data_IF_759645127487
#
_entry.id   IF_759645127487
#
_cell.length_a   1.000
_cell.length_b   1.000
_cell.length_c   1.000
_cell.angle_alpha   90.00
_cell.angle_beta   90.00
_cell.angle_gamma   90.00
#
_symmetry.space_group_name_H-M   'P 1'
#
loop_
_entity.id
_entity.type
_entity.pdbx_description
1 polymer ?
#
# COMPACT_ATOMS: atom_id res chain seq x y z
N UNK A 1 7.10 -19.21 3.62
CA UNK A 1 6.48 -17.73 3.96
C UNK A 1 5.37 -17.72 4.82
N UNK A 2 5.56 -16.83 6.02
CA UNK A 2 4.86 -17.19 6.41
C UNK A 2 4.50 -15.50 6.18
N UNK A 3 3.17 -14.86 6.43
CA UNK A 3 2.52 -13.77 5.91
C UNK A 3 2.90 -13.12 7.02
N UNK A 4 3.80 -11.64 6.73
CA UNK A 4 3.98 -11.20 8.09
C UNK A 4 3.24 -10.40 8.86
N UNK A 5 2.29 -10.36 8.48
CA UNK A 5 1.10 -9.51 9.13
C UNK A 5 0.03 -10.64 9.25
N UNK A 6 -0.39 -10.61 10.43
CA UNK A 6 -1.92 -11.04 10.60
C UNK A 6 -3.51 -10.13 10.76
N UNK A 7 -3.92 -10.81 10.35
CA UNK A 7 -5.28 -10.24 10.00
C UNK A 7 -6.09 -9.45 11.04
N UNK A 8 -4.84 -9.16 12.07
CA UNK A 8 -5.35 -8.35 13.43
C UNK A 8 -5.74 -7.33 13.08
N UNK A 9 -5.00 -6.08 12.33
CA UNK A 9 -5.31 -4.84 11.80
C UNK A 9 -6.39 -4.90 11.06
N UNK A 10 -7.43 -4.43 10.67
CA UNK A 10 -8.15 -3.97 9.72
C UNK A 10 -7.33 -3.19 8.48
N UNK A 11 -8.09 -4.09 7.57
CA UNK A 11 -7.42 -2.99 5.90
C UNK A 11 -7.61 -1.39 6.17
N UNK A 12 -8.93 -1.47 6.58
CA UNK A 12 -8.91 0.16 6.63
C UNK A 12 -7.90 1.31 7.76
N UNK A 13 -7.47 0.58 8.48
CA UNK A 13 -5.97 1.19 9.20
C UNK A 13 -4.76 1.08 8.38
N UNK A 14 -4.93 0.71 7.41
CA UNK A 14 -3.79 0.48 6.48
C UNK A 14 -3.72 1.36 5.10
N UNK A 15 -2.30 2.30 4.91
CA UNK A 15 -2.29 3.44 3.97
C UNK A 15 -1.55 2.19 2.86
N UNK A 16 -1.98 3.00 1.43
CA UNK A 16 -1.17 2.83 0.44
C UNK A 16 -0.61 4.12 0.02
N UNK A 17 0.52 3.82 -0.40
CA UNK A 17 1.27 5.54 -1.16
C UNK A 17 1.50 4.47 -2.48
N UNK A 18 2.19 6.02 -3.09
CA UNK A 18 2.83 5.49 -4.35
C UNK A 18 3.81 7.10 -4.57
N UNK A 19 5.17 6.78 -4.64
CA UNK A 19 5.84 7.59 -4.78
C UNK A 19 6.26 7.27 -6.54
N UNK A 20 6.23 8.82 -7.64
CA UNK A 20 6.96 8.30 -8.78
C UNK A 20 8.34 7.48 -9.36
N UNK A 21 8.42 6.76 -10.16
CA UNK A 21 9.86 6.34 -10.22
C UNK A 21 10.61 7.57 -10.80
N UNK A 22 11.30 9.04 -10.11
CA UNK A 22 12.25 9.81 -10.43
C UNK A 22 13.83 9.01 -10.83
N UNK A 23 14.10 9.45 -11.73
CA UNK A 23 15.91 9.23 -11.91
C UNK A 23 16.59 10.20 -10.32
N UNK A 24 15.41 11.58 -10.51
CA UNK A 24 16.52 12.42 -9.42
C UNK A 24 15.28 12.68 -8.33
N UNK A 25 16.08 12.13 -7.37
CA UNK A 25 15.33 11.89 -5.62
C UNK A 25 14.85 12.91 -5.04
N UNK A 26 14.81 14.28 -5.93
CA UNK A 26 15.09 15.61 -5.16
C UNK A 26 13.06 16.29 -4.99
N UNK A 27 12.60 15.50 -5.51
CA UNK A 27 10.68 15.85 -5.00
C UNK A 27 10.58 14.63 -4.37
N UNK A 28 9.92 15.34 -3.09
CA UNK A 28 9.05 14.28 -2.17
C UNK A 28 7.78 14.46 -2.76
N UNK A 29 6.85 13.79 -3.59
CA UNK A 29 5.58 13.78 -3.34
C UNK A 29 4.97 12.50 -3.07
N UNK A 30 4.72 11.92 -2.41
CA UNK A 30 4.16 10.28 -1.86
C UNK A 30 3.00 10.84 -1.86
N UNK A 31 2.10 10.21 -3.12
CA UNK A 31 0.60 10.47 -2.86
C UNK A 31 -0.30 8.91 -2.55
N UNK A 32 -1.46 9.26 -2.16
CA UNK A 32 -2.42 8.32 -1.30
C UNK A 32 -2.89 7.73 -2.15
N UNK A 33 -3.23 6.39 -2.25
CA UNK A 33 -4.26 5.40 -3.25
C UNK A 33 -5.53 6.11 -2.60
N UNK A 34 -6.30 6.21 -3.41
CA UNK A 34 -8.07 6.21 -3.31
C UNK A 34 -8.69 5.13 -1.92
N UNK A 35 -9.46 5.59 -0.92
CA UNK A 35 -9.83 4.67 0.16
C UNK A 35 -10.39 3.02 -0.52
N UNK A 36 -11.16 3.34 -1.92
CA UNK A 36 -11.32 2.12 -2.34
C UNK A 36 -10.16 1.32 -2.99
N UNK A 37 -9.03 2.03 -3.77
CA UNK A 37 -8.39 1.09 -4.25
C UNK A 37 -6.80 0.62 -3.00
N UNK A 38 -7.10 1.31 -1.78
CA UNK A 38 -6.18 1.11 -0.89
C UNK A 38 -6.86 -0.30 -0.08
N UNK A 39 -8.14 -0.31 0.14
CA UNK A 39 -8.86 -1.54 0.82
C UNK A 39 -8.68 -2.71 -0.08
N UNK A 40 -8.62 -2.48 -1.53
CA UNK A 40 -8.58 -3.05 -2.20
C UNK A 40 -7.05 -4.32 -2.47
N UNK A 41 -5.90 -3.09 -2.24
CA UNK A 41 -4.28 -3.50 -2.26
C UNK A 41 -4.11 -4.66 -1.39
N UNK A 42 -4.80 -3.46 -0.02
CA UNK A 42 -4.45 -4.45 1.25
C UNK A 42 -4.62 -6.21 1.56
N UNK A 43 -6.26 -5.76 1.07
CA UNK A 43 -6.67 -7.36 1.20
C UNK A 43 -5.93 -7.99 0.00
N UNK A 44 -5.13 -7.75 -1.40
CA UNK A 44 -5.09 -9.06 -2.42
C UNK A 44 -3.64 -9.38 -1.97
N UNK A 45 -2.60 -8.16 -1.02
CA UNK A 45 -1.27 -8.55 -0.52
C UNK A 45 -1.75 -9.50 0.42
N UNK A 46 -2.04 -9.31 1.69
CA UNK A 46 -2.52 -10.38 2.88
C UNK A 46 -2.52 -11.72 1.54
N UNK A 47 -3.81 -11.91 0.95
CA UNK A 47 -3.52 -13.31 0.01
C UNK A 47 -2.38 -13.37 -0.32
N UNK A 48 -1.77 -12.53 -1.30
CA UNK A 48 -0.16 -12.63 -1.89
C UNK A 48 0.68 -13.26 -0.87
N UNK A 49 0.66 -12.55 0.16
CA UNK A 49 2.10 -13.00 1.41
C UNK A 49 1.61 -14.30 2.26
N UNK A 50 0.24 -14.84 2.10
CA UNK A 50 -0.10 -16.18 2.90
C UNK A 50 0.11 -16.93 1.52
N UNK A 51 0.82 -16.56 0.72
CA UNK A 51 0.87 -17.32 -0.47
C UNK A 51 -0.34 -18.48 -1.06
N UNK A 52 -1.43 -17.60 -1.16
CA UNK A 52 -2.91 -18.45 -1.35
C UNK A 52 -2.19 -19.19 -2.90
N UNK A 53 -2.45 -17.87 -3.63
CA UNK A 53 -2.23 -18.11 -5.31
C UNK A 53 -1.17 -17.20 -5.86
N UNK A 54 -0.46 -16.96 -6.91
CA UNK A 54 0.36 -16.92 -8.15
C UNK A 54 -0.08 -15.88 -8.78
N UNK A 55 -1.93 -16.04 -9.23
CA UNK A 55 -2.60 -15.24 -9.59
C UNK A 55 -2.79 -13.62 -8.65
N UNK A 56 -2.67 -13.71 -7.19
CA UNK A 56 -2.58 -12.63 -6.60
C UNK A 56 -1.23 -11.77 -6.48
N UNK A 57 -0.28 -11.99 -7.20
CA UNK A 57 1.06 -11.13 -7.32
C UNK A 57 0.67 -10.04 -7.48
N UNK A 58 -0.67 -9.49 -8.79
CA UNK A 58 -0.66 -8.13 -9.07
C UNK A 58 -2.23 -7.76 -8.90
N UNK A 59 -2.62 -6.88 -9.21
CA UNK A 59 -3.73 -6.02 -8.95
C UNK A 59 -3.87 -4.73 -9.69
N UNK A 60 -5.07 -4.63 -10.52
CA UNK A 60 -5.25 -3.43 -10.88
C UNK A 60 -5.89 -2.22 -10.18
N UNK A 61 -5.57 -1.28 -10.46
CA UNK A 61 -6.07 -0.04 -9.41
C UNK A 61 -6.12 1.26 -10.53
N UNK A 62 -6.43 2.45 -9.72
CA UNK A 62 -7.32 3.21 -10.55
C UNK A 62 -7.84 3.69 -12.12
N UNK A 63 -9.04 2.41 -10.88
CA UNK A 63 -10.03 2.04 -12.20
C UNK A 63 -9.88 0.88 -13.77
N UNK A 64 -8.64 0.45 -13.57
CA UNK A 64 -7.95 -0.74 -14.29
C UNK A 64 -7.10 0.07 -15.07
N UNK A 65 -6.39 1.16 -14.96
CA UNK A 65 -5.65 2.22 -16.23
C UNK A 65 -4.22 1.43 -15.61
N UNK A 66 -4.23 1.49 -14.11
CA UNK A 66 -2.72 0.99 -13.82
C UNK A 66 -2.55 -0.49 -12.94
N UNK A 67 -2.12 -1.09 -12.58
CA UNK A 67 -1.08 -2.02 -12.29
C UNK A 67 -0.48 -2.01 -11.24
N UNK A 68 -0.06 -2.93 -10.22
CA UNK A 68 0.21 -3.09 -9.04
C UNK A 68 1.07 -4.41 -8.57
N UNK A 69 2.28 -4.15 -8.79
CA UNK A 69 2.90 -5.61 -8.85
C UNK A 69 3.79 -5.74 -7.49
N UNK A 70 3.05 -6.98 -7.23
CA UNK A 70 3.52 -6.95 -5.12
C UNK A 70 5.23 -7.56 -5.17
N UNK A 71 5.59 -8.47 -5.91
CA UNK A 71 7.10 -8.95 -5.79
C UNK A 71 7.82 -7.71 -6.27
N UNK A 72 7.76 -6.88 -7.38
CA UNK A 72 8.46 -5.58 -7.25
C UNK A 72 8.50 -4.13 -6.86
N UNK A 73 7.08 -4.18 -6.07
CA UNK A 73 6.65 -3.02 -5.18
C UNK A 73 6.14 -2.43 -6.12
N UNK A 74 6.28 -1.95 -7.52
CA UNK A 74 5.82 -1.11 -9.18
C UNK A 74 4.51 -1.17 -9.08
N UNK A 75 3.79 0.27 -9.22
CA UNK A 75 2.80 0.70 -9.97
C UNK A 75 3.00 1.04 -11.19
N UNK A 76 2.65 0.18 -12.08
CA UNK A 76 2.61 0.62 -13.91
C UNK A 76 1.64 0.40 -14.38
N UNK A 77 1.98 1.17 -15.84
CA UNK A 77 0.21 1.40 -16.36
C UNK A 77 0.54 0.07 -17.15
N UNK A 78 -1.09 -0.18 -17.43
CA UNK A 78 -1.35 -1.22 -18.52
C UNK A 78 -1.55 -1.10 -20.00
N UNK A 79 -1.76 0.20 -20.42
CA UNK A 79 -2.04 0.63 -21.54
C UNK A 79 -0.77 0.93 -22.35
N UNK A 80 0.08 1.31 -21.76
CA UNK A 80 0.98 2.76 -21.69
C UNK A 80 2.42 2.29 -21.76
N UNK A 81 3.36 1.90 -22.98
CA UNK A 81 4.31 1.72 -22.28
C UNK A 81 5.73 2.75 -22.44
N UNK A 82 4.87 3.99 -21.66
CA UNK A 82 6.27 5.36 -21.86
C UNK A 82 6.47 5.35 -20.29
N UNK A 83 7.79 5.29 -20.24
CA UNK A 83 8.47 5.67 -18.91
C UNK A 83 8.39 7.54 -18.55
N UNK A 84 7.95 7.91 -19.53
CA UNK A 84 7.50 9.80 -19.31
C UNK A 84 6.41 10.31 -19.69
N UNK A 85 5.47 10.63 -19.34
CA UNK A 85 4.65 11.59 -19.90
C UNK A 85 5.06 13.28 -19.54
N UNK A 86 4.79 13.97 -21.06
CA UNK A 86 4.57 15.33 -21.00
C UNK A 86 3.35 15.31 -19.93
N UNK A 87 3.53 16.19 -18.70
CA UNK A 87 2.49 16.74 -18.03
C UNK A 87 2.50 18.57 -18.47
N UNK A 88 3.41 19.12 -19.03
CA UNK A 88 3.45 20.46 -19.58
C UNK A 88 4.38 20.76 -20.71
N UNK A 89 4.79 21.64 -21.66
CA UNK A 89 5.85 21.44 -22.08
C UNK A 89 6.96 21.34 -21.61
N UNK A 90 7.27 21.90 -20.22
CA UNK A 90 8.57 22.08 -19.58
C UNK A 90 8.25 20.88 -18.40
N UNK A 91 7.26 20.16 -17.91
CA UNK A 91 7.45 18.89 -16.67
C UNK A 91 6.96 17.79 -17.45
N UNK A 92 7.87 16.56 -17.19
CA UNK A 92 7.75 15.23 -17.07
C UNK A 92 7.05 14.64 -15.85
N UNK A 93 6.13 13.50 -16.21
CA UNK A 93 5.17 12.53 -15.40
C UNK A 93 6.05 11.09 -15.61
N UNK A 94 6.76 10.77 -14.74
CA UNK A 94 7.03 9.41 -14.64
C UNK A 94 5.87 8.64 -14.30
N UNK A 95 5.53 7.33 -15.44
CA UNK A 95 4.17 6.38 -14.93
C UNK A 95 4.19 5.50 -14.08
N UNK A 96 5.51 4.91 -14.08
CA UNK A 96 5.72 3.85 -12.77
C UNK A 96 6.08 4.62 -11.79
N UNK A 97 5.46 4.02 -10.66
CA UNK A 97 5.60 4.75 -9.52
C UNK A 97 5.98 3.55 -8.38
N UNK A 98 6.94 3.84 -7.16
CA UNK A 98 7.07 3.00 -6.58
C UNK A 98 6.15 2.57 -5.28
N UNK A 99 5.35 1.34 -5.04
CA UNK A 99 4.35 1.30 -4.22
C UNK A 99 4.86 1.43 -2.74
N UNK A 100 4.38 1.71 -1.67
CA UNK A 100 4.73 1.43 -0.33
C UNK A 100 3.70 1.24 0.55
N UNK A 101 3.07 0.46 1.77
CA UNK A 101 2.24 -0.01 2.57
C UNK A 101 3.12 1.12 3.95
N UNK A 102 2.33 1.47 4.25
CA UNK A 102 2.41 2.47 5.81
C UNK A 102 0.99 2.11 6.58
N UNK A 103 1.43 1.87 7.49
CA UNK A 103 0.75 1.82 9.08
C UNK A 103 1.32 2.80 10.23
N UNK A 104 2.51 3.06 10.54
CA UNK A 104 3.23 3.74 11.32
C UNK A 104 3.68 5.10 10.66
N UNK A 105 3.56 6.18 11.05
CA UNK A 105 3.90 7.57 10.85
C UNK A 105 4.57 8.05 11.53
N UNK A 106 5.91 9.44 11.22
CA UNK A 106 6.48 9.87 12.09
C UNK A 106 5.27 11.02 12.84
N UNK A 107 5.47 11.06 14.46
CA UNK A 107 4.53 12.54 14.77
C UNK A 107 4.71 13.95 13.85
N UNK A 108 6.54 14.20 14.04
CA UNK A 108 6.64 15.70 13.51
C UNK A 108 6.37 16.12 12.24
N UNK A 109 6.17 15.24 11.21
CA UNK A 109 5.60 15.50 9.67
C UNK A 109 4.91 14.70 9.00
N UNK A 110 4.44 13.38 9.71
CA UNK A 110 3.03 13.09 9.44
C UNK A 110 3.48 11.82 8.34
N UNK A 111 4.38 11.62 7.85
CA UNK A 111 5.32 11.05 7.10
C UNK A 111 5.22 9.39 7.24
N UNK A 112 5.19 8.59 6.36
CA UNK A 112 4.85 7.25 6.71
C UNK A 112 6.68 6.89 7.08
N UNK A 113 6.85 6.04 7.95
CA UNK A 113 7.92 5.74 7.91
C UNK A 113 8.72 4.78 7.08
N UNK A 114 9.93 4.60 6.92
CA UNK A 114 10.39 3.37 6.14
C UNK A 114 10.06 2.09 6.44
N UNK A 115 9.87 1.48 5.30
CA UNK A 115 9.15 0.04 5.25
C UNK A 115 9.94 -0.97 6.53
N UNK A 116 11.10 -0.64 6.35
CA UNK A 116 12.22 -1.26 7.25
C UNK A 116 11.46 -1.10 9.27
N UNK A 117 11.33 -0.33 9.16
CA UNK A 117 10.91 0.68 10.52
C UNK A 117 9.59 0.30 11.06
N UNK A 118 8.82 0.71 9.54
CA UNK A 118 7.38 -0.01 10.09
C UNK A 118 7.31 -1.26 10.51
N UNK A 119 8.13 -2.28 9.36
CA UNK A 119 7.80 -3.43 9.27
C UNK A 119 8.49 -4.53 11.38
N UNK A 120 9.28 -3.23 11.74
CA UNK A 120 9.59 -3.96 13.02
C UNK A 120 8.94 -3.42 13.99
N UNK A 121 8.08 -1.97 13.87
CA UNK A 121 7.01 -1.89 15.10
C UNK A 121 6.04 -2.50 14.65
N UNK A 122 5.08 -2.98 13.97
CA UNK A 122 4.11 -3.48 13.66
C UNK A 122 4.77 -5.22 14.30
N UNK A 123 5.52 -5.61 13.84
CA UNK A 123 6.10 -7.00 14.43
C UNK A 123 6.08 -6.93 16.20
N UNK A 124 6.97 -5.89 16.83
CA UNK A 124 6.01 -5.79 17.98
C UNK A 124 4.66 -5.73 19.02
N UNK A 125 4.03 -4.54 17.63
CA UNK A 125 2.76 -4.23 18.29
C UNK A 125 2.01 -5.22 18.35
N UNK A 126 2.00 -6.09 17.12
CA UNK A 126 1.17 -7.70 17.08
C UNK A 126 1.99 -8.43 17.92
N UNK A 127 3.02 -8.59 18.51
CA UNK A 127 3.48 -9.57 19.10
C UNK A 127 3.33 -9.21 20.73
N UNK A 128 3.47 -8.17 21.21
CA UNK A 128 3.65 -7.46 23.25
C UNK A 128 2.43 -6.63 23.20
N UNK A 129 1.50 -5.87 22.40
CA UNK A 129 0.95 -5.02 22.48
C UNK A 129 -0.81 -5.62 22.24
N UNK A 130 -0.59 -5.82 21.02
CA UNK A 130 -2.45 -5.92 20.83
C UNK A 130 -2.75 -7.77 22.09
N UNK A 131 -1.82 -8.46 21.99
CA UNK A 131 -2.14 -9.39 22.84
C UNK A 131 -2.52 -9.10 24.69
N UNK A 132 -1.93 -7.93 24.58
CA UNK A 132 -1.91 -7.13 25.95
C UNK A 132 -3.34 -6.38 25.93
N UNK A 133 -3.26 -5.69 25.06
CA UNK A 133 -4.79 -4.62 25.05
C UNK A 133 -6.14 -5.70 24.82
N UNK A 134 -6.62 -5.42 25.79
CA UNK A 134 -8.08 -6.29 25.49
C UNK A 134 -8.79 -4.98 24.81
N UNK A 135 -8.48 -4.67 23.54
CA UNK A 135 -9.30 -3.96 22.57
C UNK A 135 -10.42 -4.80 22.02
N UNK A 136 -11.89 -4.48 22.53
CA UNK A 136 -12.64 -5.43 21.53
C UNK A 136 -11.99 -4.61 20.02
N UNK A 137 -12.22 -5.71 19.33
CA UNK A 137 -12.24 -5.53 17.81
C UNK A 137 -13.60 -5.14 17.17
N UNK A 138 -13.30 -3.98 16.56
CA UNK A 138 -14.52 -3.61 16.40
C UNK A 138 -15.30 -4.57 15.41
N UNK A 139 -16.71 -4.77 16.02
CA UNK A 139 -17.23 -5.79 15.25
C UNK A 139 -17.46 -5.17 13.88
N UNK A 140 -17.17 -6.43 12.84
CA UNK A 140 -17.59 -5.66 11.35
C UNK A 140 -19.06 -5.41 11.22
N UNK A 141 -19.23 -4.09 11.09
CA UNK A 141 -20.93 -3.50 10.70
C UNK A 141 -21.02 -4.00 9.68
N UNK A 142 -22.08 -5.19 9.83
CA UNK A 142 -22.82 -5.59 8.18
C UNK A 142 -23.56 -4.50 7.80
N UNK A 143 -23.23 -4.10 6.67
CA UNK A 143 -24.17 -2.76 6.20
C UNK A 143 -25.35 -3.39 5.58
N UNK A 144 -26.33 -3.37 6.51
CA UNK A 144 -27.89 -4.07 6.03
C UNK A 144 -27.82 -3.40 4.47
N UNK A 145 -28.54 -4.37 3.77
CA UNK A 145 -28.80 -3.74 2.47
C UNK A 145 -30.23 -2.46 2.72
N UNK A 146 -29.63 -1.40 2.13
CA UNK A 146 -30.94 -0.03 1.52
C UNK A 146 -31.05 -0.39 0.33
#
# INVERSE_FOLDING_TARGET
MTCPFPDIIPAEYVRWYYKPIKWDETYFSTELFSGYDMIRIENQYRKYCKGEYKSHSKIDVRDGLFEVDFDTRICSPLYWNCEKIPKTPRTVSYRSARVKRGLWFRTDNWQPLLEEESEAIEELFVKSIIHNLRFPLPESKKFEDF
#
